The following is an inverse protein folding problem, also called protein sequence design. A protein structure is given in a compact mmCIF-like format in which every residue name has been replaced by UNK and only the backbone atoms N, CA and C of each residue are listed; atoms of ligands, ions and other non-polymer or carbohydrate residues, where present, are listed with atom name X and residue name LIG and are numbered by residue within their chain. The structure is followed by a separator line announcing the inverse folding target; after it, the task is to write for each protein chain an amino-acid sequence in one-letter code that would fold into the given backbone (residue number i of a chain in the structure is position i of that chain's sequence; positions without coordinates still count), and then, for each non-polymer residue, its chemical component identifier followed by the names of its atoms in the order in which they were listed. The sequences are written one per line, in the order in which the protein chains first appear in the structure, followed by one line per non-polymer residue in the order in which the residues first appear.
data_IF_183911356646
#
_entry.id   IF_183911356646
#
_cell.length_a   1.000
_cell.length_b   1.000
_cell.length_c   1.000
_cell.angle_alpha   90.00
_cell.angle_beta   90.00
_cell.angle_gamma   90.00
#
_symmetry.space_group_name_H-M   'P 1'
#
loop_
_entity.id
_entity.type
_entity.pdbx_description
1 polymer ?
#
# COMPACT_ATOMS: atom_id res chain seq x y z
N UNK A 1 12.51 11.06 17.72
CA UNK A 1 11.50 10.79 18.35
C UNK A 1 10.69 11.30 19.49
N UNK A 2 11.38 11.64 20.60
CA UNK A 2 10.95 11.95 21.63
C UNK A 2 11.06 13.97 21.60
N UNK A 3 11.40 14.54 21.02
CA UNK A 3 11.30 15.87 20.72
C UNK A 3 10.21 16.46 20.19
N UNK A 4 9.43 15.66 19.14
CA UNK A 4 8.21 15.22 17.84
C UNK A 4 7.38 15.23 19.27
N UNK A 5 7.20 14.20 20.22
CA UNK A 5 6.23 13.28 21.32
C UNK A 5 6.28 14.93 22.14
N UNK A 6 7.20 15.57 22.81
CA UNK A 6 7.27 16.14 23.48
C UNK A 6 6.94 17.65 23.32
N UNK A 7 6.32 17.60 21.78
CA UNK A 7 6.24 18.93 20.95
C UNK A 7 4.36 19.17 21.35
N UNK A 8 4.04 17.64 20.57
CA UNK A 8 2.23 17.59 20.35
C UNK A 8 2.09 17.56 21.99
N UNK A 9 2.46 16.93 23.36
CA UNK A 9 2.15 17.07 24.06
C UNK A 9 2.22 18.59 24.56
N UNK A 10 3.27 19.44 24.47
CA UNK A 10 3.42 21.42 25.00
C UNK A 10 2.14 21.55 23.98
N UNK A 11 1.77 21.40 22.44
CA UNK A 11 0.48 21.85 21.15
C UNK A 11 -0.84 21.61 22.57
N UNK A 12 -1.09 20.60 23.02
CA UNK A 12 -2.23 19.78 23.58
C UNK A 12 -2.38 21.03 25.07
N UNK A 13 -1.36 20.88 25.70
CA UNK A 13 -1.84 21.84 27.09
C UNK A 13 -1.74 22.86 26.66
N UNK A 14 -1.11 23.89 25.45
CA UNK A 14 -1.20 25.30 25.50
C UNK A 14 -2.64 25.43 24.68
N UNK A 15 -3.55 24.89 23.72
CA UNK A 15 -4.84 24.47 23.35
C UNK A 15 -6.12 24.02 24.16
N UNK A 16 -5.88 23.93 25.38
CA UNK A 16 -6.45 23.70 26.82
C UNK A 16 -6.52 24.46 27.27
N UNK A 17 -5.72 25.51 27.66
CA UNK A 17 -5.20 26.61 28.56
C UNK A 17 -6.55 27.74 28.45
N UNK A 18 -6.89 27.93 27.18
CA UNK A 18 -7.73 28.94 27.23
C UNK A 18 -9.24 28.48 27.69
N UNK A 19 -9.11 27.11 27.37
CA UNK A 19 -10.74 26.68 28.02
C UNK A 19 -10.84 26.11 29.84
N UNK A 20 -9.49 25.75 30.40
CA UNK A 20 -9.32 25.71 31.03
C UNK A 20 -9.99 26.70 32.33
N UNK A 21 -9.50 28.21 31.64
CA UNK A 21 -9.96 29.54 32.66
C UNK A 21 -11.58 30.23 32.55
N UNK A 22 -12.63 28.97 31.44
CA UNK A 22 -13.58 29.22 31.01
C UNK A 22 -14.82 28.85 31.26
N UNK A 23 -13.92 27.46 30.89
CA UNK A 23 -15.41 26.42 31.58
C UNK A 23 -14.02 25.24 32.14
N UNK A 24 -13.76 25.76 33.35
CA UNK A 24 -13.15 24.57 33.95
C UNK A 24 -14.01 23.05 34.40
N UNK A 25 -14.82 23.13 34.70
CA UNK A 25 -15.59 21.23 34.50
C UNK A 25 -15.88 21.13 33.36
N UNK A 26 -16.29 21.92 32.36
CA UNK A 26 -16.21 20.87 31.68
C UNK A 26 -15.17 20.65 30.42
N UNK A 27 -13.87 21.37 30.61
CA UNK A 27 -12.50 20.84 30.11
C UNK A 27 -11.85 19.60 30.98
N UNK A 28 -11.83 19.68 32.64
CA UNK A 28 -11.62 18.68 33.16
C UNK A 28 -12.35 17.32 32.46
N UNK A 29 -13.37 17.31 32.47
CA UNK A 29 -14.30 15.94 32.33
C UNK A 29 -14.02 15.68 30.71
N UNK A 30 -13.73 16.54 30.08
CA UNK A 30 -13.22 16.69 28.42
C UNK A 30 -12.04 15.60 28.34
N UNK A 31 -11.16 16.01 29.16
CA UNK A 31 -9.58 16.09 29.31
C UNK A 31 -9.60 14.27 30.08
N UNK A 32 -10.05 13.89 31.10
CA UNK A 32 -10.27 13.20 31.62
C UNK A 32 -11.09 12.04 30.76
N UNK A 33 -12.31 11.93 29.71
CA UNK A 33 -12.87 11.26 29.11
C UNK A 33 -12.19 10.54 27.57
N UNK A 34 -11.43 12.54 27.22
CA UNK A 34 -10.11 11.95 25.98
C UNK A 34 -9.33 10.95 25.99
N UNK A 35 -8.48 11.74 27.25
CA UNK A 35 -7.02 10.58 27.84
C UNK A 35 -7.25 8.93 28.18
N UNK A 36 -8.50 9.29 28.71
CA UNK A 36 -9.32 7.37 29.04
C UNK A 36 -9.65 6.75 27.71
N UNK A 37 -10.08 7.49 26.88
CA UNK A 37 -10.73 7.11 25.27
C UNK A 37 -9.34 6.57 24.57
N UNK A 38 -8.32 7.75 24.40
CA UNK A 38 -7.14 7.03 23.88
C UNK A 38 -6.10 5.92 24.68
N UNK A 39 -5.94 6.12 25.60
CA UNK A 39 -5.45 4.70 26.86
C UNK A 39 -5.90 3.67 26.20
N UNK A 40 -7.89 3.33 26.32
CA UNK A 40 -8.32 2.63 25.55
C UNK A 40 -8.17 1.93 24.41
N UNK A 41 -8.10 2.99 23.43
CA UNK A 41 -7.64 2.94 22.33
C UNK A 41 -6.75 2.41 21.23
N UNK A 42 -5.42 3.22 22.57
CA UNK A 42 -3.76 2.48 22.21
C UNK A 42 -3.99 1.13 22.89
N UNK A 43 -4.14 0.86 24.08
CA UNK A 43 -4.39 -0.61 24.60
C UNK A 43 -4.94 -1.78 23.71
N UNK A 44 -6.00 -1.71 22.77
CA UNK A 44 -6.99 -2.14 22.25
C UNK A 44 -6.01 -2.54 21.27
N UNK A 45 -5.07 -1.36 20.48
CA UNK A 45 -4.19 -1.76 19.28
C UNK A 45 -2.80 -2.25 19.57
N UNK A 46 -2.55 -2.11 21.04
CA UNK A 46 -1.39 -2.83 21.18
C UNK A 46 -1.74 -4.48 21.70
N UNK A 47 -3.12 -5.07 21.73
CA UNK A 47 -3.24 -5.98 22.08
C UNK A 47 -3.53 -6.60 20.55
N UNK A 48 -4.23 -5.95 20.16
CA UNK A 48 -4.40 -6.29 18.76
C UNK A 48 -2.78 -6.59 17.56
N UNK A 49 -1.98 -5.81 17.72
CA UNK A 49 -0.94 -6.01 17.39
C UNK A 49 0.06 -7.61 17.66
N UNK A 50 -0.13 -7.43 19.35
CA UNK A 50 0.82 -8.62 19.91
C UNK A 50 -0.20 -9.96 19.73
N UNK A 51 -1.48 -9.66 18.75
CA UNK A 51 -2.29 -11.39 18.31
C UNK A 51 -1.70 -11.62 17.20
N UNK A 52 -1.13 -11.08 16.32
CA UNK A 52 -0.77 -10.68 15.02
C UNK A 52 0.48 -12.05 14.82
N UNK A 53 -0.08 -12.68 14.20
CA UNK A 53 1.35 -14.11 13.58
C UNK A 53 2.36 -12.96 12.98
N UNK A 54 3.18 -12.10 13.22
CA UNK A 54 4.27 -11.70 12.56
C UNK A 54 4.57 -12.14 11.25
N UNK A 55 4.90 -13.56 11.78
CA UNK A 55 5.66 -14.70 10.35
C UNK A 55 4.12 -14.35 8.97
N UNK A 56 2.91 -14.37 9.72
CA UNK A 56 2.28 -14.60 8.52
C UNK A 56 1.79 -12.92 8.02
N UNK A 57 2.07 -12.08 8.88
CA UNK A 57 1.91 -10.70 8.45
C UNK A 57 2.94 -10.25 7.36
N UNK A 58 4.14 -10.94 7.47
CA UNK A 58 5.41 -10.46 6.41
C UNK A 58 5.34 -11.05 5.07
N UNK A 59 4.46 -12.68 5.47
CA UNK A 59 3.90 -13.53 4.00
C UNK A 59 3.14 -12.38 3.49
N UNK A 60 2.31 -12.31 3.75
CA UNK A 60 0.98 -11.54 2.87
C UNK A 60 1.69 -10.58 2.37
N UNK A 61 1.91 -9.09 3.55
CA UNK A 61 2.90 -8.05 2.93
C UNK A 61 3.72 -8.73 1.82
N UNK A 62 4.33 -9.57 2.18
CA UNK A 62 5.78 -9.54 0.82
C UNK A 62 4.71 -9.88 -0.02
N UNK A 63 3.85 -10.71 -0.29
CA UNK A 63 3.10 -11.41 -1.85
C UNK A 63 2.40 -9.99 -1.96
N UNK A 64 1.99 -9.21 -1.67
CA UNK A 64 1.58 -7.62 -1.66
C UNK A 64 2.46 -7.40 -2.29
N UNK A 65 3.63 -6.88 -1.47
CA UNK A 65 4.81 -6.00 -2.23
C UNK A 65 5.03 -6.52 -3.71
N UNK A 66 5.20 -7.78 -4.12
CA UNK A 66 5.92 -8.90 -5.65
C UNK A 66 4.37 -8.12 -6.15
N UNK A 67 2.93 -8.61 -5.92
CA UNK A 67 2.50 -7.68 -6.94
C UNK A 67 2.30 -6.38 -7.61
N UNK A 68 2.29 -5.43 -6.70
CA UNK A 68 2.59 -4.18 -6.38
C UNK A 68 3.75 -3.68 -6.89
N UNK A 69 5.29 -4.02 -6.55
CA UNK A 69 6.60 -4.22 -7.77
C UNK A 69 6.31 -4.32 -9.00
N UNK A 70 5.52 -5.29 -9.32
CA UNK A 70 5.31 -6.09 -10.80
C UNK A 70 4.18 -5.00 -11.75
N UNK A 71 2.94 -4.59 -10.72
CA UNK A 71 2.24 -3.71 -11.48
C UNK A 71 3.31 -2.30 -12.26
N UNK A 72 3.97 -1.98 -11.19
CA UNK A 72 4.22 -0.87 -11.30
C UNK A 72 5.52 -0.59 -12.38
N UNK A 73 6.23 -2.06 -12.47
CA UNK A 73 7.07 -2.76 -13.52
C UNK A 73 6.55 -2.22 -14.93
N UNK A 74 5.53 -2.72 -15.14
CA UNK A 74 4.54 -3.07 -15.97
C UNK A 74 4.14 -1.56 -16.40
N UNK A 75 3.59 -0.27 -15.66
CA UNK A 75 3.43 0.97 -15.57
C UNK A 75 4.54 1.53 -15.67
N UNK A 76 5.66 1.55 -15.65
CA UNK A 76 6.95 2.34 -15.71
C UNK A 76 7.57 1.90 -17.16
N UNK A 77 7.23 0.59 -18.26
CA UNK A 77 7.45 0.10 -19.29
C UNK A 77 6.17 0.68 -20.22
N UNK A 78 5.20 1.28 -19.80
CA UNK A 78 3.94 1.79 -20.45
C UNK A 78 4.18 3.38 -20.99
N UNK A 79 4.72 4.13 -19.75
CA UNK A 79 5.49 5.33 -19.79
C UNK A 79 7.19 5.57 -20.58
N UNK A 80 7.98 4.41 -20.38
CA UNK A 80 8.89 4.30 -21.35
C UNK A 80 8.95 4.00 -22.68
N UNK A 81 7.63 3.25 -23.17
CA UNK A 81 7.45 3.39 -24.79
C UNK A 81 6.81 4.53 -24.51
N UNK A 82 5.59 5.19 -24.60
CA UNK A 82 5.32 6.36 -24.78
C UNK A 82 6.32 6.99 -25.09
N UNK A 83 7.01 7.04 -24.35
CA UNK A 83 8.04 8.14 -24.56
C UNK A 83 8.88 8.08 -25.73
N UNK A 84 9.17 6.69 -26.08
CA UNK A 84 10.34 6.34 -27.35
C UNK A 84 9.56 6.67 -28.32
N UNK A 85 8.64 6.77 -28.91
CA UNK A 85 7.28 6.68 -29.72
C UNK A 85 7.71 8.37 -29.76
N UNK A 86 7.61 9.22 -29.01
CA UNK A 86 7.93 10.60 -29.04
C UNK A 86 9.10 11.13 -29.91
N UNK A 87 10.34 10.12 -29.78
CA UNK A 87 11.72 10.13 -30.27
C UNK A 87 12.04 9.50 -31.55
N UNK A 88 10.64 8.88 -31.97
CA UNK A 88 10.18 8.27 -33.19
C UNK A 88 11.67 6.70 -33.17
N UNK A 89 11.60 6.88 -32.12
CA UNK A 89 12.18 5.34 -31.90
C UNK A 89 11.34 4.05 -32.17
N UNK A 90 11.12 3.05 -33.62
CA UNK A 90 10.52 2.16 -33.47
C UNK A 90 10.95 0.96 -32.65
N UNK A 91 10.38 0.78 -31.55
CA UNK A 91 10.37 -0.24 -30.82
C UNK A 91 9.58 -2.02 -31.58
N UNK A 92 8.89 -1.79 -32.73
CA UNK A 92 8.19 -3.06 -33.29
C UNK A 92 7.04 -3.43 -32.22
N UNK A 93 7.27 -4.72 -32.40
CA UNK A 93 5.60 -5.37 -32.04
C UNK A 93 5.92 -5.52 -30.49
N UNK A 94 7.00 -4.89 -29.89
CA UNK A 94 6.97 -5.35 -28.48
C UNK A 94 5.82 -3.79 -27.88
N UNK A 95 5.99 -2.84 -28.81
CA UNK A 95 5.53 -1.67 -28.28
C UNK A 95 3.95 -1.54 -28.71
N UNK A 96 3.38 -2.27 -29.59
CA UNK A 96 1.97 -2.64 -29.79
C UNK A 96 1.25 -2.81 -29.03
N UNK A 97 0.43 -2.77 -29.22
CA UNK A 97 -1.21 -2.57 -27.96
C UNK A 97 -0.94 -4.42 -28.12
N UNK A 98 -1.20 -5.32 -26.73
CA UNK A 98 -1.59 -6.72 -27.06
C UNK A 98 -3.02 -6.96 -26.91
N UNK A 99 -3.55 -5.88 -26.11
CA UNK A 99 -5.31 -5.88 -26.32
C UNK A 99 -5.33 -3.87 -26.04
N UNK A 100 -6.73 -4.10 -25.89
CA UNK A 100 -7.81 -2.49 -25.96
C UNK A 100 -9.16 -3.46 -25.85
N UNK A 101 -9.20 -2.89 -24.00
CA UNK A 101 -10.77 -3.20 -23.91
C UNK A 101 -12.42 -2.15 -24.44
N UNK A 102 -11.33 -1.11 -24.69
CA UNK A 102 -12.07 0.39 -24.95
C UNK A 102 -13.49 0.52 -23.95
N UNK A 103 -13.42 0.32 -22.23
CA UNK A 103 -14.15 0.40 -21.04
C UNK A 103 -14.21 1.98 -21.46
N UNK A 104 -15.48 2.19 -21.66
CA UNK A 104 -15.75 3.41 -21.33
C UNK A 104 -15.17 4.54 -19.93
N UNK A 105 -14.51 5.75 -20.03
CA UNK A 105 -14.30 6.12 -18.60
C UNK A 105 -15.24 6.38 -17.49
N UNK A 106 -16.32 6.75 -17.97
CA UNK A 106 -17.48 6.55 -16.96
C UNK A 106 -17.65 5.18 -16.25
N UNK A 107 -16.96 4.19 -16.27
CA UNK A 107 -17.16 2.91 -15.98
C UNK A 107 -16.30 2.72 -14.80
N UNK A 108 -16.95 1.92 -13.71
CA UNK A 108 -16.27 2.09 -12.28
C UNK A 108 -15.25 1.24 -12.59
N UNK A 109 -15.25 0.68 -13.36
CA UNK A 109 -13.84 -1.03 -13.63
C UNK A 109 -12.83 -0.06 -14.47
N UNK A 110 -12.83 1.65 -15.23
CA UNK A 110 -11.91 2.07 -15.50
C UNK A 110 -10.82 2.24 -15.04
N UNK A 111 -9.73 1.86 -15.62
CA UNK A 111 -8.14 1.79 -14.45
C UNK A 111 -7.94 3.71 -13.55
N UNK A 112 -8.82 4.22 -14.11
CA UNK A 112 -8.93 5.63 -13.58
C UNK A 112 -10.16 5.82 -12.92
N UNK A 113 -11.27 4.73 -12.63
CA UNK A 113 -12.16 5.01 -12.13
C UNK A 113 -11.94 4.04 -10.35
N UNK A 114 -12.70 4.50 -9.31
CA UNK A 114 -12.40 4.01 -7.75
C UNK A 114 -12.07 2.54 -7.72
N UNK A 115 -12.64 1.51 -8.69
CA UNK A 115 -12.51 0.33 -8.38
C UNK A 115 -11.21 -0.45 -9.23
N UNK A 116 -11.28 -0.15 -10.72
CA UNK A 116 -10.32 0.23 -11.50
C UNK A 116 -9.00 0.56 -10.84
N UNK A 117 -8.96 1.61 -10.02
CA UNK A 117 -7.50 2.05 -9.88
C UNK A 117 -6.90 1.63 -9.17
N UNK A 118 -7.73 0.37 -8.05
CA UNK A 118 -7.54 -0.70 -6.72
C UNK A 118 -6.76 -1.49 -7.44
N UNK A 119 -7.59 -2.20 -8.78
CA UNK A 119 -6.73 -3.28 -9.82
C UNK A 119 -5.74 -2.93 -10.18
N UNK A 120 -5.24 -1.36 -10.59
CA UNK A 120 -4.33 -0.81 -11.14
C UNK A 120 -3.26 -0.66 -10.64
N UNK A 121 -3.49 -0.76 -9.30
CA UNK A 121 -2.15 -0.78 -8.25
C UNK A 121 -1.58 -1.91 -7.88
N UNK A 122 -2.99 -2.52 -7.22
CA UNK A 122 -2.63 -4.28 -6.45
C UNK A 122 -2.25 -5.55 -7.65
N UNK A 123 -2.59 -5.31 -8.60
CA UNK A 123 -2.30 -6.01 -9.76
C UNK A 123 -1.58 -5.34 -11.19
N UNK A 124 -1.62 -4.57 -11.34
CA UNK A 124 -1.15 -3.87 -12.52
C UNK A 124 -2.01 -3.65 -13.43
N UNK A 125 -3.49 -4.00 -13.76
CA UNK A 125 -4.55 -4.48 -14.34
C UNK A 125 -4.51 -2.59 -15.13
N UNK A 126 -5.23 -2.58 -16.24
CA UNK A 126 -5.17 -1.75 -17.18
C UNK A 126 -6.35 -2.45 -18.21
N UNK A 127 -6.81 -1.10 -19.10
CA UNK A 127 -7.70 -1.86 -19.89
C UNK A 127 -6.97 -1.76 -21.27
N UNK A 128 -5.76 -0.83 -21.64
CA UNK A 128 -5.13 -0.93 -22.69
C UNK A 128 -3.45 -1.65 -22.16
N UNK A 129 -3.03 -2.27 -22.57
CA UNK A 129 -1.62 -2.86 -22.15
C UNK A 129 -1.17 -3.07 -23.45
N UNK A 130 0.68 -2.96 -23.84
CA UNK A 130 1.43 -3.43 -24.59
C UNK A 130 2.09 -4.75 -24.64
N UNK A 131 2.46 -5.46 -25.19
CA UNK A 131 3.39 -6.65 -25.22
C UNK A 131 4.77 -6.85 -24.34
N UNK A 132 5.14 -5.84 -23.99
CA UNK A 132 6.18 -5.38 -23.16
C UNK A 132 6.03 -5.18 -22.07
N UNK A 133 4.81 -4.72 -21.68
CA UNK A 133 4.47 -4.24 -20.55
C UNK A 133 4.18 -5.29 -19.98
N UNK A 134 3.18 -6.47 -20.17
CA UNK A 134 2.58 -7.74 -20.36
C UNK A 134 3.75 -8.54 -19.57
N UNK A 135 4.64 -8.72 -20.61
CA UNK A 135 5.81 -9.44 -20.76
C UNK A 135 6.36 -9.39 -19.23
N UNK A 136 6.95 -8.15 -19.05
CA UNK A 136 8.05 -7.56 -17.62
C UNK A 136 6.85 -7.76 -16.60
N UNK A 137 5.67 -7.21 -16.64
CA UNK A 137 4.60 -7.68 -15.27
C UNK A 137 4.71 -9.43 -14.79
N UNK A 138 4.20 -9.98 -15.79
CA UNK A 138 3.96 -11.35 -15.80
C UNK A 138 5.79 -12.20 -15.35
N UNK A 139 6.47 -11.58 -16.11
CA UNK A 139 8.00 -12.14 -15.97
C UNK A 139 8.32 -12.09 -14.56
N UNK A 140 7.96 -10.82 -13.97
CA UNK A 140 8.69 -10.76 -13.02
C UNK A 140 7.62 -11.51 -11.75
N UNK A 141 6.60 -11.18 -11.28
CA UNK A 141 5.79 -11.55 -10.71
C UNK A 141 5.89 -13.40 -10.84
N UNK A 142 5.88 -13.85 -12.09
CA UNK A 142 6.33 -15.72 -12.18
C UNK A 142 7.44 -16.25 -11.35
N UNK A 143 8.60 -15.05 -11.91
CA UNK A 143 10.10 -15.23 -10.93
C UNK A 143 10.05 -14.81 -10.02
N UNK A 144 9.78 -14.16 -8.91
CA UNK A 144 9.92 -13.12 -7.82
C UNK A 144 8.74 -14.22 -6.53
N UNK A 145 7.71 -14.39 -6.96
CA UNK A 145 6.30 -14.83 -6.17
C UNK A 145 6.55 -16.37 -5.65
N UNK A 146 7.17 -17.30 -6.77
CA UNK A 146 7.97 -18.35 -6.21
C UNK A 146 9.20 -18.36 -5.16
N UNK A 147 9.73 -17.38 -5.84
CA UNK A 147 11.03 -17.66 -4.60
C UNK A 147 10.55 -17.40 -3.54
N UNK A 148 9.86 -16.01 -2.67
CA UNK A 148 9.29 -15.64 -1.51
C UNK A 148 8.35 -16.58 -1.11
N UNK A 149 7.50 -17.02 -1.80
CA UNK A 149 7.01 -18.87 -1.63
C UNK A 149 8.17 -20.07 -0.76
N UNK A 150 8.87 -20.33 -1.70
CA UNK A 150 9.92 -21.10 -1.43
C UNK A 150 11.07 -20.72 -0.13
N UNK A 151 11.20 -19.72 0.23
CA UNK A 151 12.03 -18.88 1.20
C UNK A 151 11.11 -18.97 2.56
N UNK A 152 9.74 -18.87 2.29
CA UNK A 152 9.16 -18.77 3.97
C UNK A 152 8.71 -20.57 3.95
N UNK A 153 8.33 -21.30 2.95
CA UNK A 153 8.30 -22.81 3.13
C UNK A 153 9.75 -23.10 3.46
N UNK A 154 11.00 -23.10 3.48
CA UNK A 154 12.21 -23.36 3.73
C UNK A 154 12.32 -23.00 5.10
N UNK A 155 11.74 -22.17 5.85
CA UNK A 155 11.84 -21.11 7.32
C UNK A 155 11.09 -22.36 8.44
N UNK A 156 9.93 -22.73 7.66
CA UNK A 156 9.17 -23.25 8.54
C UNK A 156 9.37 -24.59 8.62
N UNK A 157 10.39 -25.16 7.78
CA UNK A 157 11.18 -26.69 7.97
C UNK A 157 12.60 -26.72 8.87
N UNK A 158 13.10 -25.85 8.97
CA UNK A 158 14.33 -25.21 10.40
C UNK A 158 13.81 -25.59 11.69
N UNK A 159 12.23 -24.49 12.25
CA UNK A 159 11.87 -24.75 13.23
C UNK A 159 11.67 -26.02 13.88
N UNK A 160 11.15 -27.11 12.67
CA UNK A 160 10.24 -27.79 13.37
C UNK A 160 11.42 -29.45 13.57
N UNK A 161 13.23 -29.23 13.50
CA UNK A 161 13.89 -29.76 13.20
C UNK A 161 15.02 -29.25 14.45
N UNK A 162 14.56 -28.64 15.18
CA UNK A 162 15.01 -28.03 16.89
C UNK A 162 14.09 -28.24 17.73
#
# INVERSE_FOLDING_TARGET
SFIIVSREGVETILFLSPFLVNETLATLTGILLGTAASLTLAYIIFIACLRVDIRRFFYITSILLVLLAGGLAGYATHELIEYSETVDADLGWIAEHAYDLKIPEDNILHHKGVVGSIFAVMFGYTEEAEWARIIIQISYTAITLPAIIKVYKRSKHQEART
#
